data_IF_336989862476
#
_entry.id   IF_336989862476
#
_cell.length_a   1.000
_cell.length_b   1.000
_cell.length_c   1.000
_cell.angle_alpha   90.00
_cell.angle_beta   90.00
_cell.angle_gamma   90.00
#
_symmetry.space_group_name_H-M   'P 1'
#
loop_
_entity.id
_entity.type
_entity.pdbx_description
1 polymer ?
#
# COMPACT_ATOMS: atom_id res chain seq x y z
N UNK A 1 -18.02 -11.80 14.47
CA UNK A 1 -18.21 -10.83 14.01
C UNK A 1 -17.53 -9.18 13.65
N UNK A 2 -17.74 -8.79 14.92
CA UNK A 2 -16.57 -7.83 14.55
C UNK A 2 -14.68 -8.18 14.65
N UNK A 3 -14.60 -9.34 15.02
CA UNK A 3 -12.91 -9.20 15.33
C UNK A 3 -12.86 -9.71 13.01
N UNK A 4 -13.61 -10.21 12.70
CA UNK A 4 -13.37 -10.07 11.09
C UNK A 4 -13.69 -9.36 10.29
N UNK A 5 -14.16 -8.20 10.93
CA UNK A 5 -14.58 -7.09 9.98
C UNK A 5 -12.86 -6.29 10.04
N UNK A 6 -12.58 -6.47 11.61
CA UNK A 6 -11.52 -5.49 12.00
C UNK A 6 -10.01 -6.08 11.18
N UNK A 7 -9.88 -7.53 10.87
CA UNK A 7 -9.24 -8.03 10.15
C UNK A 7 -9.38 -7.64 8.21
N UNK A 8 -10.59 -7.39 8.21
CA UNK A 8 -10.35 -6.85 6.79
C UNK A 8 -10.57 -5.45 6.50
N UNK A 9 -10.93 -5.32 8.03
CA UNK A 9 -9.94 -3.71 7.55
C UNK A 9 -8.92 -3.22 8.08
N UNK A 10 -8.12 -3.49 8.54
CA UNK A 10 -6.69 -3.39 9.15
C UNK A 10 -6.02 -4.48 7.47
N UNK A 11 -6.26 -4.88 7.00
CA UNK A 11 -5.60 -5.85 5.42
C UNK A 11 -5.90 -4.95 4.43
N UNK A 12 -6.84 -4.16 4.35
CA UNK A 12 -7.08 -2.75 3.22
C UNK A 12 -6.15 -1.87 3.99
N UNK A 13 -6.47 -1.07 5.24
CA UNK A 13 -5.16 -0.21 5.80
C UNK A 13 -3.53 -0.29 5.61
N UNK A 14 -3.13 -1.23 5.56
CA UNK A 14 -1.95 -1.84 4.65
C UNK A 14 -1.75 -1.96 3.62
N UNK A 15 -3.00 -2.00 2.65
CA UNK A 15 -2.59 -1.94 1.34
C UNK A 15 -2.90 -0.65 1.02
N UNK A 16 -3.36 0.33 1.61
CA UNK A 16 -3.29 1.50 1.46
C UNK A 16 -1.94 2.13 1.35
N UNK A 17 -1.41 1.78 2.96
CA UNK A 17 -0.14 2.03 3.43
C UNK A 17 0.60 1.98 2.46
N UNK A 18 1.10 0.42 1.87
CA UNK A 18 2.04 0.22 1.25
C UNK A 18 1.74 1.18 -0.01
N UNK A 19 0.95 0.67 -1.00
CA UNK A 19 0.60 2.04 -2.10
C UNK A 19 1.29 3.89 -2.10
N UNK A 20 0.37 4.06 -1.09
CA UNK A 20 0.87 5.16 -0.80
C UNK A 20 2.48 5.98 -0.06
N UNK A 21 2.91 5.11 0.76
CA UNK A 21 4.39 5.03 0.58
C UNK A 21 5.27 4.70 -1.03
N UNK A 22 5.02 3.62 -1.47
CA UNK A 22 5.76 3.94 -2.73
C UNK A 22 5.52 5.14 -3.39
N UNK A 23 4.07 5.17 -3.71
CA UNK A 23 4.04 6.37 -4.41
C UNK A 23 4.88 7.58 -3.80
N UNK A 24 4.72 8.09 -2.39
CA UNK A 24 5.38 9.13 -1.92
C UNK A 24 7.09 8.79 -2.26
N UNK A 25 7.54 7.70 -2.39
CA UNK A 25 8.94 7.22 -2.57
C UNK A 25 9.31 7.70 -4.07
N UNK A 26 8.64 7.16 -5.33
CA UNK A 26 8.17 7.19 -6.37
C UNK A 26 7.00 7.89 -7.11
N UNK A 27 6.68 9.41 -7.54
CA UNK A 27 5.66 9.77 -7.67
C UNK A 27 5.75 9.44 -9.43
N UNK A 28 6.48 9.13 -9.92
CA UNK A 28 5.86 9.04 -11.14
C UNK A 28 6.02 7.32 -11.54
N UNK A 29 5.80 6.39 -10.27
CA UNK A 29 5.73 5.41 -10.87
C UNK A 29 4.59 4.90 -11.43
N UNK A 30 4.72 3.97 -12.66
CA UNK A 30 3.79 4.10 -13.37
C UNK A 30 2.81 2.63 -12.96
N UNK A 31 1.55 2.78 -13.06
CA UNK A 31 0.82 1.47 -12.92
C UNK A 31 1.20 0.05 -12.46
N UNK A 32 1.38 -0.22 -13.65
CA UNK A 32 2.08 -1.54 -14.03
C UNK A 32 3.41 -2.05 -12.38
N UNK A 33 3.61 -0.95 -12.76
CA UNK A 33 5.02 -1.45 -11.67
C UNK A 33 4.24 -1.33 -10.25
N UNK A 34 3.91 0.10 -9.85
CA UNK A 34 3.29 0.08 -8.57
C UNK A 34 2.66 -1.22 -7.98
N UNK A 35 1.66 -1.32 -9.07
CA UNK A 35 1.00 -2.87 -8.16
C UNK A 35 1.76 -4.36 -8.24
N UNK A 36 3.04 -4.44 -9.45
CA UNK A 36 4.34 -5.34 -8.93
C UNK A 36 4.78 -4.62 -7.64
N UNK A 37 5.18 -3.83 -7.20
CA UNK A 37 5.93 -3.32 -6.06
C UNK A 37 5.14 -3.54 -4.58
N UNK A 38 3.90 -3.04 -4.79
CA UNK A 38 2.84 -2.84 -3.99
C UNK A 38 2.55 -4.66 -3.35
N UNK A 39 2.12 -5.65 -4.44
CA UNK A 39 1.86 -6.84 -3.96
C UNK A 39 3.29 -7.13 -3.46
N UNK A 40 4.63 -7.15 -3.81
CA UNK A 40 5.78 -7.95 -3.13
C UNK A 40 6.04 -7.30 -1.57
N UNK A 41 5.50 -6.26 -1.28
CA UNK A 41 5.57 -5.81 0.03
C UNK A 41 4.21 -6.42 0.82
N UNK A 42 3.23 -6.29 0.14
CA UNK A 42 2.40 -7.03 1.17
C UNK A 42 2.37 -8.87 1.38
N UNK A 43 3.08 -9.46 -0.22
CA UNK A 43 3.75 -10.90 0.10
C UNK A 43 4.63 -10.76 1.62
N UNK A 44 5.78 -9.95 1.48
CA UNK A 44 6.49 -9.98 1.95
C UNK A 44 5.70 -10.06 3.96
N UNK A 45 4.89 -9.06 3.99
CA UNK A 45 3.90 -8.73 5.40
C UNK A 45 3.23 -9.56 5.65
N UNK A 46 3.05 -10.66 4.57
CA UNK A 46 2.21 -12.24 4.95
C UNK A 46 3.17 -13.03 4.86
N UNK A 47 4.17 -13.24 4.93
CA UNK A 47 5.09 -14.11 5.27
C UNK A 47 5.61 -13.41 6.90
N UNK A 48 5.88 -12.36 7.24
CA UNK A 48 6.43 -11.88 8.24
C UNK A 48 5.56 -11.81 9.67
N UNK A 49 4.26 -11.84 9.19
CA UNK A 49 3.50 -11.64 10.13
C UNK A 49 2.60 -12.50 10.27
N UNK A 50 2.75 -13.70 9.78
CA UNK A 50 1.60 -14.77 9.84
C UNK A 50 0.56 -14.65 9.03
N UNK A 51 0.05 -13.37 8.17
CA UNK A 51 -1.04 -13.66 7.40
C UNK A 51 -1.29 -14.41 6.38
N UNK A 52 -1.97 -15.62 6.91
CA UNK A 52 -2.27 -16.22 5.70
C UNK A 52 -3.82 -15.85 4.89
N UNK A 53 -3.82 -14.39 4.08
CA UNK A 53 -4.75 -14.30 3.47
C UNK A 53 -4.17 -14.12 2.56
N UNK A 54 -4.57 -15.06 0.88
CA UNK A 54 -4.01 -14.80 -0.24
C UNK A 54 -4.77 -13.31 -1.27
N UNK A 55 -5.79 -12.91 -0.71
CA UNK A 55 -6.16 -11.95 -1.02
C UNK A 55 -5.74 -11.02 -0.39
N UNK A 56 -4.51 -10.78 0.28
CA UNK A 56 -3.45 -9.42 0.71
C UNK A 56 -3.21 -8.80 -0.14
N UNK A 57 -2.47 -10.20 -1.11
CA UNK A 57 -1.44 -10.03 -1.65
C UNK A 57 -2.18 -9.72 -3.76
N UNK A 58 -3.52 -10.37 -3.68
CA UNK A 58 -4.18 -10.77 -4.93
C UNK A 58 -3.79 -9.15 -6.05
N UNK A 59 -3.28 -9.58 -7.42
CA UNK A 59 -3.31 -8.45 -8.34
C UNK A 59 -4.49 -7.82 -8.50
N UNK A 60 -6.05 -8.20 -8.71
CA UNK A 60 -7.16 -7.59 -8.76
C UNK A 60 -7.29 -6.65 -7.66
N UNK A 61 -6.91 -6.69 -6.29
CA UNK A 61 -7.50 -5.86 -5.51
C UNK A 61 -6.28 -4.80 -5.56
N UNK A 62 -4.79 -4.88 -6.18
CA UNK A 62 -4.16 -3.66 -5.79
C UNK A 62 -4.55 -2.96 -7.61
N UNK A 63 -4.77 -3.83 -8.21
CA UNK A 63 -5.28 -3.32 -9.91
C UNK A 63 -6.72 -2.12 -9.51
N UNK A 64 -7.62 -2.73 -8.48
CA UNK A 64 -9.20 -2.05 -8.24
C UNK A 64 -8.48 -0.67 -7.49
N UNK A 65 -7.73 -1.10 -6.18
CA UNK A 65 -7.25 0.28 -5.81
C UNK A 65 -6.30 1.23 -6.55
N UNK A 66 -5.89 1.03 -7.19
CA UNK A 66 -5.17 2.00 -7.96
C UNK A 66 -5.77 2.81 -8.89
N UNK A 67 -6.43 2.25 -9.70
CA UNK A 67 -7.67 2.40 -10.56
C UNK A 67 -8.44 3.47 -9.56
N UNK A 68 -8.59 3.17 -8.57
CA UNK A 68 -9.97 4.17 -7.73
C UNK A 68 -9.14 5.34 -7.26
N UNK A 69 -7.89 5.57 -6.79
CA UNK A 69 -6.88 6.18 -6.41
C UNK A 69 -6.95 7.64 -7.50
N UNK A 70 -6.68 7.15 -9.17
CA UNK A 70 -6.40 7.33 -10.04
C UNK A 70 -7.89 8.25 -10.60
N UNK A 71 -9.17 7.66 -10.34
CA UNK A 71 -10.27 8.01 -10.47
C UNK A 71 -10.87 9.20 -9.98
N UNK A 72 -10.40 9.16 -8.36
CA UNK A 72 -10.47 10.13 -7.86
C UNK A 72 -9.39 11.24 -8.11
N UNK A 73 -8.82 11.57 -8.88
CA UNK A 73 -7.62 12.32 -8.78
C UNK A 73 -6.24 12.39 -8.06
N UNK A 74 -5.99 11.12 -7.24
CA UNK A 74 -4.75 10.96 -6.15
C UNK A 74 -3.45 10.89 -7.04
N UNK A 75 -3.70 9.90 -8.24
CA UNK A 75 -2.07 9.61 -9.18
C UNK A 75 -2.58 10.03 -10.94
N UNK A 76 -1.80 10.51 -11.31
CA UNK A 76 -2.42 11.04 -12.95
C UNK A 76 -1.95 9.96 -13.86
N UNK A 77 -2.38 9.64 -15.08
CA UNK A 77 -1.55 8.55 -16.25
C UNK A 77 -0.27 8.99 -16.49
N UNK A 78 0.04 10.35 -16.19
CA UNK A 78 1.40 10.78 -16.41
C UNK A 78 2.70 10.13 -15.33
N UNK A 79 2.08 9.81 -14.45
CA UNK A 79 2.97 9.63 -12.94
C UNK A 79 2.95 11.00 -12.13
N UNK A 80 2.37 12.00 -11.85
CA UNK A 80 2.45 13.29 -10.68
C UNK A 80 1.27 12.83 -9.39
N UNK A 81 1.89 11.47 -8.91
CA UNK A 81 1.18 12.37 -7.73
C UNK A 81 2.04 13.29 -6.61
N UNK A 82 1.26 13.73 -6.14
CA UNK A 82 1.82 15.31 -5.28
C UNK A 82 2.83 14.25 -4.28
N UNK A 83 3.87 14.63 -3.87
CA UNK A 83 4.35 13.63 -3.08
C UNK A 83 4.39 14.32 -1.19
N UNK A 84 4.30 15.44 -1.02
CA UNK A 84 3.51 15.98 0.28
C UNK A 84 2.51 15.27 0.32
N UNK A 85 1.63 15.21 -0.43
CA UNK A 85 -0.01 14.71 -0.17
C UNK A 85 0.08 13.51 0.14
N UNK A 86 1.07 12.56 -0.35
CA UNK A 86 0.47 11.12 -0.67
C UNK A 86 1.51 10.60 0.24
N UNK A 87 2.99 11.12 0.99
CA UNK A 87 3.17 11.35 2.67
C UNK A 87 2.37 11.62 3.64
N UNK A 88 1.59 12.37 3.43
CA UNK A 88 0.30 13.32 4.54
C UNK A 88 -0.44 11.85 4.58
N UNK A 89 -0.98 11.26 3.50
CA UNK A 89 -2.05 10.46 3.72
C UNK A 89 -1.32 9.31 4.18
N UNK A 90 -0.10 8.51 3.86
CA UNK A 90 0.89 7.50 4.45
C UNK A 90 1.06 7.73 5.75
N UNK A 91 1.31 9.06 6.15
CA UNK A 91 1.70 9.21 8.09
C UNK A 91 0.16 8.86 8.68
N UNK A 92 -0.71 9.21 8.25
CA UNK A 92 -1.95 9.24 8.77
C UNK A 92 -2.45 7.53 8.80
N UNK A 93 -2.18 6.86 7.68
CA UNK A 93 -2.27 5.55 8.13
C UNK A 93 -1.21 4.64 9.17
N UNK A 94 -0.13 5.40 8.80
CA UNK A 94 0.80 4.85 9.79
C UNK A 94 0.94 4.73 11.23
N UNK A 95 0.30 5.86 11.18
CA UNK A 95 -0.17 5.84 12.70
C UNK A 95 -1.57 4.75 12.86
N UNK A 96 -2.44 4.54 12.19
CA UNK A 96 -3.52 3.21 12.51
C UNK A 96 -2.81 1.75 12.36
N UNK A 97 -1.34 1.65 12.04
CA UNK A 97 -0.99 0.39 11.67
C UNK A 97 0.38 0.09 13.04
N UNK A 98 0.76 -1.04 13.21
CA UNK A 98 1.94 -1.46 14.23
C UNK A 98 3.18 -0.75 13.41
N UNK A 99 4.19 -0.96 14.47
CA UNK A 99 5.69 -0.46 13.80
C UNK A 99 6.32 -0.99 13.33
N UNK A 100 5.97 -2.60 13.67
CA UNK A 100 6.59 -3.65 12.99
C UNK A 100 6.16 -3.44 11.51
N UNK A 101 4.79 -3.75 11.11
CA UNK A 101 3.99 -3.18 9.97
C UNK A 101 4.73 -2.30 9.47
N UNK A 102 5.18 -1.37 9.77
CA UNK A 102 5.56 -0.12 9.50
C UNK A 102 6.98 0.41 8.89
N UNK A 103 7.33 -0.37 9.55
CA UNK A 103 8.98 -0.87 9.29
C UNK A 103 9.34 -1.60 8.26
N UNK A 104 8.42 -3.01 7.96
CA UNK A 104 8.53 -3.64 6.78
C UNK A 104 8.22 -2.39 5.33
N UNK A 105 7.14 -2.08 5.71
CA UNK A 105 6.50 -1.11 4.57
C UNK A 105 7.73 -0.03 4.34
N UNK A 106 8.65 0.90 5.10
CA UNK A 106 9.62 1.37 4.99
C UNK A 106 10.18 0.74 4.39
N UNK A 107 11.06 -0.84 4.56
CA UNK A 107 12.32 -0.95 4.27
C UNK A 107 12.68 -1.22 2.73
N UNK A 108 11.07 -0.93 1.99
CA UNK A 108 10.72 -2.04 0.60
C UNK A 108 11.42 -0.69 -0.33
N UNK A 109 11.77 0.55 0.23
CA UNK A 109 12.08 1.36 -0.41
C UNK A 109 13.97 1.56 -0.32
N UNK A 110 14.40 0.95 0.89
CA UNK A 110 15.91 1.33 1.12
C UNK A 110 16.70 -0.17 0.61
N UNK A 111 16.50 -0.69 -0.44
CA UNK A 111 17.26 -1.54 -1.06
C UNK A 111 17.75 -1.51 -1.93
N UNK A 112 17.92 -0.63 -2.36
CA UNK A 112 18.12 0.05 -3.77
C UNK A 112 20.22 0.65 -3.71
#
# INVERSE_FOLDING_TARGET
>A
TLQLLAAGARETLQRYAITFWLLSANPSINRSTLEKESRTVAQRLSVLHGINAPEFFDKAVFSSLVLTLRDEGYISDTGDAEPAETMKIYQMLADLITSDVRLTIESATQGE
#
